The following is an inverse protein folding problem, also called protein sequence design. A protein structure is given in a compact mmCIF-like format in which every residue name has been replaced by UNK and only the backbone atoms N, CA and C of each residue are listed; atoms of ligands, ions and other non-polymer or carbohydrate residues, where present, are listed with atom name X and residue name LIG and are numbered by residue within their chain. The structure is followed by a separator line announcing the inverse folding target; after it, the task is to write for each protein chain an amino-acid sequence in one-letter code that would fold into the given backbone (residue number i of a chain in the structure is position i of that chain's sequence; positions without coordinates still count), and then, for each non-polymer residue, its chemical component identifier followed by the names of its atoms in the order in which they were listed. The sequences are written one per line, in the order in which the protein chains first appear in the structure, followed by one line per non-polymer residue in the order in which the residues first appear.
data_IF_880376916622
#
_entry.id   IF_880376916622
#
_cell.length_a   1.000
_cell.length_b   1.000
_cell.length_c   1.000
_cell.angle_alpha   90.00
_cell.angle_beta   90.00
_cell.angle_gamma   90.00
#
_symmetry.space_group_name_H-M   'P 1'
#
loop_
_entity.id
_entity.type
_entity.pdbx_description
1 polymer ?
#
# COMPACT_ATOMS: atom_id res chain seq x y z
N UNK A 1 15.70 32.20 -39.55
CA UNK A 1 16.19 31.06 -38.76
C UNK A 1 15.14 30.93 -37.82
N UNK A 2 13.79 30.56 -38.01
CA UNK A 2 13.40 29.73 -36.09
C UNK A 2 13.58 28.32 -35.65
N UNK A 3 14.75 28.50 -34.53
CA UNK A 3 14.73 26.89 -34.06
C UNK A 3 14.77 27.36 -32.65
N UNK A 4 13.12 27.08 -32.11
CA UNK A 4 12.50 27.31 -31.24
C UNK A 4 11.21 26.19 -31.36
N UNK A 5 11.60 25.06 -31.77
CA UNK A 5 10.96 24.03 -30.80
C UNK A 5 11.32 22.72 -30.24
N UNK A 6 11.62 22.38 -28.90
CA UNK A 6 12.83 21.67 -28.48
C UNK A 6 11.04 20.86 -27.80
N UNK A 7 11.33 19.34 -28.31
CA UNK A 7 11.27 18.22 -27.69
C UNK A 7 9.93 17.93 -27.27
N UNK A 8 9.28 17.77 -28.18
CA UNK A 8 7.76 17.34 -27.40
C UNK A 8 7.83 16.27 -26.66
N UNK A 9 8.87 15.59 -25.92
CA UNK A 9 8.48 14.30 -25.25
C UNK A 9 7.17 14.02 -24.98
N UNK A 10 6.38 13.42 -25.92
CA UNK A 10 4.64 12.77 -25.42
C UNK A 10 4.99 12.02 -23.82
N UNK A 11 5.00 12.18 -22.71
CA UNK A 11 4.66 11.02 -21.92
C UNK A 11 3.82 10.18 -22.41
N UNK A 12 4.14 8.72 -22.24
CA UNK A 12 2.68 8.14 -22.81
C UNK A 12 1.46 8.42 -21.81
N UNK A 13 0.33 8.72 -22.37
CA UNK A 13 -0.89 8.85 -21.97
C UNK A 13 -1.25 7.19 -21.52
N UNK A 14 -1.08 6.42 -20.15
CA UNK A 14 -1.75 5.38 -20.15
C UNK A 14 -3.20 6.09 -19.97
N UNK A 15 -4.04 4.76 -20.93
CA UNK A 15 -5.73 5.19 -20.92
C UNK A 15 -6.12 5.51 -19.39
N UNK A 16 -7.15 6.24 -19.22
CA UNK A 16 -7.46 6.64 -18.04
C UNK A 16 -8.16 5.15 -17.06
N UNK A 17 -8.81 4.51 -17.77
CA UNK A 17 -9.54 3.07 -17.27
C UNK A 17 -8.32 1.79 -16.47
N UNK A 18 -6.90 1.96 -17.49
CA UNK A 18 -5.37 1.26 -16.56
C UNK A 18 -4.98 1.96 -15.19
N UNK A 19 -5.12 3.46 -15.56
CA UNK A 19 -5.15 3.71 -14.26
C UNK A 19 -5.81 3.64 -13.19
N UNK A 20 -6.53 3.58 -13.28
CA UNK A 20 -8.24 3.52 -12.25
C UNK A 20 -7.81 1.99 -11.70
N UNK A 21 -7.74 0.80 -12.52
CA UNK A 21 -7.58 -0.28 -12.07
C UNK A 21 -6.27 -0.77 -11.60
N UNK A 22 -5.12 -0.25 -11.93
CA UNK A 22 -4.03 -0.27 -10.85
C UNK A 22 -3.82 0.76 -9.50
N UNK A 23 -4.61 1.89 -9.68
CA UNK A 23 -4.98 2.38 -8.24
C UNK A 23 -6.00 1.09 -7.42
N UNK A 24 -7.19 0.71 -7.83
CA UNK A 24 -7.72 -0.28 -7.28
C UNK A 24 -6.99 -1.90 -6.62
N UNK A 25 -6.51 -2.53 -7.63
CA UNK A 25 -5.58 -3.20 -7.29
C UNK A 25 -4.34 -3.19 -6.11
N UNK A 26 -3.89 -1.62 -6.05
CA UNK A 26 -3.40 -1.43 -4.96
C UNK A 26 -3.50 -1.19 -3.51
N UNK A 27 -5.39 -0.93 -3.79
CA UNK A 27 -6.03 -0.75 -2.62
C UNK A 27 -6.32 -2.03 -2.19
N UNK A 28 -6.69 -3.17 -2.73
CA UNK A 28 -7.14 -4.42 -2.49
C UNK A 28 -5.61 -4.99 -1.78
N UNK A 29 -4.71 -4.74 -2.26
CA UNK A 29 -3.14 -5.35 -2.07
C UNK A 29 -3.04 -4.91 -0.40
N UNK A 30 -2.93 -3.72 -0.48
CA UNK A 30 -2.66 -3.23 1.25
C UNK A 30 -3.94 -3.43 2.09
N UNK A 31 -5.32 -3.81 1.94
CA UNK A 31 -6.26 -3.94 2.43
C UNK A 31 -5.67 -5.73 3.13
N UNK A 32 -5.23 -6.53 2.02
CA UNK A 32 -5.40 -7.78 2.38
C UNK A 32 -4.01 -8.12 3.55
N UNK A 33 -2.90 -7.07 2.80
CA UNK A 33 -1.74 -7.34 3.81
C UNK A 33 -2.10 -6.70 5.00
N UNK A 34 -2.97 -5.93 5.58
CA UNK A 34 -3.46 -5.01 6.99
C UNK A 34 -3.92 -6.02 7.28
N UNK A 35 -5.01 -7.05 6.76
CA UNK A 35 -5.90 -8.38 7.27
C UNK A 35 -4.53 -9.29 7.52
N UNK A 36 -3.73 -9.89 6.61
CA UNK A 36 -2.77 -10.75 6.75
C UNK A 36 -1.66 -10.40 8.60
N UNK A 37 -1.34 -9.35 8.49
CA UNK A 37 -0.92 -8.45 9.66
C UNK A 37 -1.78 -8.97 10.75
N UNK A 38 -2.72 -7.84 10.85
CA UNK A 38 -4.04 -8.37 11.98
C UNK A 38 -4.13 -10.17 12.26
N UNK A 39 -3.73 -10.88 11.07
CA UNK A 39 -4.36 -12.22 11.43
C UNK A 39 -2.72 -12.82 12.25
N UNK A 40 -1.70 -12.44 11.57
CA UNK A 40 -0.51 -12.68 11.83
C UNK A 40 -0.30 -12.37 13.75
N UNK A 41 -0.76 -11.61 13.77
CA UNK A 41 -0.18 -10.84 15.33
C UNK A 41 -1.67 -11.40 16.10
N UNK A 42 -2.77 -11.76 15.51
CA UNK A 42 -3.77 -11.92 16.77
C UNK A 42 -3.50 -13.86 16.82
N UNK A 43 -2.88 -14.06 16.50
CA UNK A 43 -2.87 -15.69 16.51
C UNK A 43 -1.25 -15.70 17.47
N UNK A 44 -0.58 -14.65 17.87
CA UNK A 44 0.41 -14.55 18.81
C UNK A 44 -0.59 -14.71 20.33
N UNK A 45 0.44 -15.01 21.36
CA UNK A 45 0.06 -14.50 22.74
C UNK A 45 0.20 -13.56 23.50
N UNK A 46 -0.53 -13.37 24.81
CA UNK A 46 -0.11 -11.89 25.03
C UNK A 46 1.04 -11.67 25.61
N UNK A 47 1.67 -12.99 26.04
CA UNK A 47 3.56 -12.73 26.23
C UNK A 47 4.20 -12.79 25.17
N UNK A 48 4.15 -13.37 23.74
CA UNK A 48 4.98 -13.11 22.83
C UNK A 48 4.33 -11.96 21.77
N UNK A 49 3.21 -11.03 22.18
CA UNK A 49 2.98 -9.99 21.75
C UNK A 49 4.26 -8.66 22.52
N UNK A 50 4.06 -9.18 23.90
CA UNK A 50 4.57 -8.36 24.90
C UNK A 50 6.44 -8.63 24.31
N UNK A 51 6.40 -9.46 23.99
CA UNK A 51 8.55 -9.78 23.56
C UNK A 51 8.99 -9.29 22.98
N UNK A 52 7.72 -8.51 21.90
CA UNK A 52 8.05 -7.84 20.63
C UNK A 52 7.51 -6.22 20.64
N UNK A 53 6.90 -6.00 22.16
CA UNK A 53 6.68 -4.54 22.50
C UNK A 53 5.35 -4.38 22.25
N UNK A 54 4.20 -4.98 22.10
CA UNK A 54 3.16 -4.68 21.68
C UNK A 54 1.77 -5.43 22.10
N UNK A 55 0.78 -4.11 22.47
CA UNK A 55 -0.24 -5.09 22.98
C UNK A 55 -1.54 -5.40 22.05
N UNK A 56 -2.45 -6.32 22.45
CA UNK A 56 -3.65 -6.65 21.54
C UNK A 56 -4.08 -5.13 20.92
N UNK A 57 -4.37 -4.29 21.55
CA UNK A 57 -4.94 -2.84 21.45
C UNK A 57 -4.17 -2.11 20.39
N UNK A 58 -2.63 -2.74 20.32
CA UNK A 58 -1.81 -1.89 19.26
C UNK A 58 -1.71 -2.76 17.75
N UNK A 59 -2.36 -4.24 18.03
CA UNK A 59 -2.62 -4.88 16.39
C UNK A 59 -3.32 -4.17 15.09
N UNK A 60 -3.97 -3.20 15.71
CA UNK A 60 -5.23 -2.29 14.44
C UNK A 60 -4.31 -1.19 14.02
N UNK A 61 -3.01 -0.60 15.33
CA UNK A 61 -2.13 0.59 14.66
C UNK A 61 -1.18 -0.03 13.90
N UNK A 62 -1.14 -0.77 14.44
CA UNK A 62 -0.16 -1.78 12.87
C UNK A 62 -0.42 -2.68 11.73
N UNK A 63 -1.87 -3.15 11.88
CA UNK A 63 -1.93 -3.66 11.01
C UNK A 63 -2.49 -2.45 9.73
N UNK A 64 -2.64 -1.26 9.80
CA UNK A 64 -3.51 0.09 9.16
C UNK A 64 -2.23 0.82 9.01
N UNK A 65 -0.74 0.77 9.18
CA UNK A 65 0.44 1.17 8.89
C UNK A 65 1.12 0.42 7.54
#
# INVERSE_FOLDING_TARGET
MNSYDARHNSAPHMPAFAWAITHLLTAITDWNDARATRRALSRLDDRELADIGLNRGDIEAVARR
#
